data_IF_396363574098
#
_entry.id   IF_396363574098
#
_cell.length_a   1.000
_cell.length_b   1.000
_cell.length_c   1.000
_cell.angle_alpha   90.00
_cell.angle_beta   90.00
_cell.angle_gamma   90.00
#
_symmetry.space_group_name_H-M   'P 1'
#
loop_
_entity.id
_entity.type
_entity.pdbx_description
1 polymer ?
#
# COMPACT_ATOMS: atom_id res chain seq x y z
N UNK A 1 -0.02 9.18 -14.49
CA UNK A 1 -0.81 9.96 -14.65
C UNK A 1 -2.10 9.32 -15.30
N UNK A 2 -2.35 7.99 -15.49
CA UNK A 2 -3.45 7.54 -15.61
C UNK A 2 -4.81 7.36 -14.56
N UNK A 3 -4.09 6.12 -13.56
CA UNK A 3 -4.90 6.32 -12.44
C UNK A 3 -5.55 7.57 -11.77
N UNK A 4 -5.38 8.91 -12.05
CA UNK A 4 -5.27 10.27 -11.61
C UNK A 4 -6.44 10.48 -12.53
N UNK A 5 -6.44 10.46 -13.82
CA UNK A 5 -7.45 10.66 -14.63
C UNK A 5 -8.54 9.60 -14.56
N UNK A 6 -8.28 8.47 -14.32
CA UNK A 6 -9.45 7.71 -13.83
C UNK A 6 -10.18 8.13 -12.23
N UNK A 7 -9.66 8.13 -11.53
CA UNK A 7 -10.44 8.88 -9.86
C UNK A 7 -11.17 10.17 -10.42
N UNK A 8 -10.51 10.94 -11.18
CA UNK A 8 -11.37 12.11 -11.44
C UNK A 8 -12.32 12.17 -12.38
N UNK A 9 -12.72 10.68 -12.93
CA UNK A 9 -13.72 10.68 -13.52
C UNK A 9 -15.01 10.36 -12.49
N UNK A 10 -15.02 10.07 -11.35
CA UNK A 10 -16.15 9.81 -10.71
C UNK A 10 -16.30 10.75 -9.56
N UNK A 11 -14.28 11.24 -8.72
CA UNK A 11 -14.03 12.06 -7.53
C UNK A 11 -13.47 13.19 -8.01
N UNK A 12 -14.77 14.74 -7.87
CA UNK A 12 -14.33 16.14 -8.46
C UNK A 12 -13.17 15.94 -6.94
N UNK A 13 -13.32 15.68 -5.95
CA UNK A 13 -12.06 16.37 -4.89
C UNK A 13 -10.72 15.17 -5.05
N UNK A 14 -10.33 14.40 -6.46
CA UNK A 14 -9.30 13.11 -6.58
C UNK A 14 -8.14 13.60 -6.01
N UNK A 15 -8.15 15.29 -6.28
CA UNK A 15 -6.69 15.25 -5.80
C UNK A 15 -6.06 15.13 -4.29
N UNK A 16 -7.64 14.65 -3.00
CA UNK A 16 -7.20 14.64 -1.86
C UNK A 16 -6.88 13.00 -1.26
N UNK A 17 -7.13 12.32 -2.18
CA UNK A 17 -6.07 10.93 -2.52
C UNK A 17 -4.88 10.50 -2.79
N UNK A 18 -4.34 11.65 -2.95
CA UNK A 18 -2.91 11.87 -3.14
C UNK A 18 -2.25 12.74 -1.98
N UNK A 19 -1.02 12.49 -1.97
CA UNK A 19 0.55 13.16 -1.22
C UNK A 19 1.48 13.46 -1.69
N UNK A 20 1.66 14.86 -1.68
CA UNK A 20 3.52 15.20 -2.53
C UNK A 20 4.43 15.24 -1.14
N UNK A 21 5.33 14.85 -2.21
CA UNK A 21 6.80 15.50 -1.20
C UNK A 21 6.85 16.74 -1.29
N UNK A 22 6.98 17.19 0.41
CA UNK A 22 7.34 18.48 0.11
C UNK A 22 8.19 18.92 1.24
N UNK A 23 9.21 19.50 1.68
CA UNK A 23 10.53 19.27 2.31
C UNK A 23 10.87 18.55 3.64
N UNK A 24 10.82 17.72 2.53
CA UNK A 24 10.79 15.95 2.93
C UNK A 24 9.84 15.28 3.81
N UNK A 25 8.35 16.02 3.67
CA UNK A 25 7.60 15.42 4.30
C UNK A 25 6.47 15.16 3.09
N UNK A 26 5.41 13.91 3.30
CA UNK A 26 4.44 13.48 2.61
C UNK A 26 3.23 14.59 3.29
N UNK A 27 2.79 15.58 1.87
CA UNK A 27 1.64 16.28 2.36
C UNK A 27 0.33 16.29 1.69
N UNK A 28 -0.92 16.20 2.37
CA UNK A 28 -2.26 16.20 1.12
C UNK A 28 -2.45 17.62 0.76
N UNK A 29 -2.50 17.44 -0.67
CA UNK A 29 -2.52 19.23 -0.96
C UNK A 29 -3.95 19.48 -0.58
N UNK A 30 -4.14 20.78 -0.17
CA UNK A 30 -5.51 21.70 0.20
C UNK A 30 -6.31 22.00 -1.25
N UNK A 31 -5.61 21.67 -2.44
CA UNK A 31 -6.73 22.04 -3.52
C UNK A 31 -6.05 21.08 -4.64
N UNK A 32 -7.05 21.11 -5.89
CA UNK A 32 -6.55 20.38 -7.35
C UNK A 32 -5.24 21.47 -7.64
N UNK A 33 -4.24 20.19 -8.55
CA UNK A 33 -2.83 20.61 -9.00
C UNK A 33 -2.44 19.59 -9.96
N UNK A 34 -1.69 20.30 -10.26
CA UNK A 34 -0.81 19.24 -12.18
C UNK A 34 0.08 18.49 -10.98
N UNK A 35 0.44 17.80 -12.32
CA UNK A 35 2.04 16.82 -11.75
C UNK A 35 3.04 17.38 -12.42
N UNK A 36 4.09 17.60 -10.98
CA UNK A 36 5.33 18.28 -11.95
C UNK A 36 6.43 17.40 -11.57
N UNK A 37 7.06 16.89 -12.78
CA UNK A 37 8.45 16.27 -12.51
C UNK A 37 9.13 16.71 -11.88
N UNK A 38 9.46 17.37 -11.18
CA UNK A 38 10.08 17.92 -10.10
C UNK A 38 9.70 17.65 -8.64
N UNK A 39 8.56 16.99 -8.16
CA UNK A 39 7.95 16.24 -6.82
C UNK A 39 8.10 15.11 -7.02
N UNK A 40 8.05 14.33 -6.23
CA UNK A 40 7.57 12.93 -5.71
C UNK A 40 6.01 13.05 -4.99
N UNK A 41 5.19 12.00 -5.91
CA UNK A 41 3.36 11.92 -5.72
C UNK A 41 3.95 10.35 -5.22
N UNK A 42 2.47 10.07 -4.21
CA UNK A 42 1.75 8.91 -3.79
C UNK A 42 0.50 8.85 -3.32
N UNK A 43 0.19 7.70 -3.61
CA UNK A 43 -1.47 7.53 -3.01
C UNK A 43 -1.15 7.89 -1.70
N UNK A 44 -2.15 8.79 -1.10
CA UNK A 44 -2.34 8.74 0.71
C UNK A 44 -2.69 7.16 1.06
N UNK A 45 -1.42 6.47 1.64
CA UNK A 45 -1.71 5.33 2.72
C UNK A 45 -3.29 5.06 2.90
N UNK A 46 -3.48 3.63 2.31
CA UNK A 46 -5.18 3.29 3.09
C UNK A 46 -4.65 2.19 4.18
N UNK A 47 -6.01 2.41 5.21
CA UNK A 47 -5.83 1.66 6.14
C UNK A 47 -6.77 0.88 6.81
N UNK A 48 -6.54 -0.27 7.21
CA UNK A 48 -7.96 -1.39 7.00
C UNK A 48 -7.40 -1.69 8.76
N UNK A 49 -8.70 -1.48 9.23
CA UNK A 49 -8.89 -2.38 10.24
C UNK A 49 -8.73 -3.51 10.87
N UNK A 50 -7.79 -4.33 11.74
CA UNK A 50 -7.70 -5.65 12.04
C UNK A 50 -7.33 -5.81 13.77
N UNK A 51 -8.63 -6.11 14.11
CA UNK A 51 -8.81 -6.08 15.79
C UNK A 51 -8.18 -4.74 16.39
N UNK A 52 -8.61 -3.94 15.65
CA UNK A 52 -8.14 -2.27 16.29
C UNK A 52 -6.87 -1.93 15.86
N UNK A 53 -6.28 -2.67 15.29
CA UNK A 53 -4.88 -2.34 14.44
C UNK A 53 -5.27 -1.60 13.45
N UNK A 54 -4.36 -0.46 13.23
CA UNK A 54 -4.52 0.49 12.07
C UNK A 54 -3.62 -0.28 11.14
N UNK A 55 -3.61 -1.02 10.22
CA UNK A 55 -2.98 -1.85 9.06
C UNK A 55 -2.31 -1.56 7.77
N UNK A 56 -1.52 -0.76 7.19
CA UNK A 56 -1.34 -0.26 5.57
C UNK A 56 -2.18 -1.48 4.68
N UNK A 57 -3.40 -0.83 3.63
CA UNK A 57 -3.84 -1.70 2.77
C UNK A 57 -2.68 -2.75 2.21
N UNK A 58 -2.81 -4.09 2.39
CA UNK A 58 -2.18 -4.60 1.32
C UNK A 58 -2.56 -4.60 -0.16
N UNK A 59 -1.43 -4.84 -0.94
CA UNK A 59 -1.59 -4.36 -2.37
C UNK A 59 -3.02 -5.31 -2.95
N UNK A 60 -3.30 -4.82 -3.97
CA UNK A 60 -4.52 -5.32 -4.25
C UNK A 60 -4.45 -5.59 -5.99
N UNK A 61 -3.48 -5.33 -6.60
CA UNK A 61 -3.51 -5.53 -7.76
C UNK A 61 -2.28 -6.26 -8.06
N UNK A 62 -1.66 -7.13 -8.92
CA UNK A 62 -0.76 -7.90 -9.38
C UNK A 62 0.63 -6.72 -9.76
N UNK A 63 2.18 -7.13 -9.32
CA UNK A 63 3.22 -6.57 -9.23
C UNK A 63 3.59 -6.53 -10.72
N UNK A 64 5.06 -5.77 -10.84
CA UNK A 64 5.55 -5.94 -12.02
C UNK A 64 6.51 -6.91 -11.65
N UNK A 65 7.17 -7.66 -12.81
CA UNK A 65 7.69 -9.15 -12.50
C UNK A 65 9.06 -8.48 -12.46
N UNK A 66 9.52 -9.36 -11.20
CA UNK A 66 10.77 -8.94 -10.22
C UNK A 66 10.58 -7.88 -9.00
N UNK A 67 9.35 -7.26 -8.76
CA UNK A 67 9.24 -6.31 -7.82
C UNK A 67 9.64 -7.00 -6.19
N UNK A 68 10.16 -6.40 -5.55
CA UNK A 68 10.42 -6.88 -4.50
C UNK A 68 9.34 -6.69 -3.55
N UNK A 69 8.96 -7.60 -2.89
CA UNK A 69 7.84 -7.14 -1.22
C UNK A 69 7.78 -8.52 -0.42
N UNK A 70 7.30 -7.84 0.68
CA UNK A 70 6.97 -8.79 2.31
C UNK A 70 5.84 -9.54 2.26
N UNK A 71 5.84 -11.14 2.70
CA UNK A 71 4.60 -11.80 3.05
C UNK A 71 4.86 -11.47 4.42
N UNK A 72 3.71 -11.62 5.10
CA UNK A 72 3.17 -11.87 6.08
C UNK A 72 3.02 -13.11 6.66
N UNK A 73 3.21 -13.48 7.29
CA UNK A 73 2.82 -14.81 7.90
C UNK A 73 3.03 -15.22 9.65
N UNK A 74 2.56 -16.06 10.32
CA UNK A 74 2.15 -16.09 11.62
C UNK A 74 3.43 -16.15 12.56
N UNK A 75 4.21 -16.83 11.81
CA UNK A 75 5.36 -17.25 11.66
C UNK A 75 6.90 -16.45 11.69
N UNK A 76 6.51 -15.05 10.81
CA UNK A 76 7.48 -14.37 10.74
C UNK A 76 6.93 -13.18 9.15
N UNK A 77 8.13 -12.62 8.69
CA UNK A 77 7.80 -12.16 7.60
C UNK A 77 8.94 -11.98 7.03
N UNK A 78 8.54 -12.78 5.48
CA UNK A 78 9.81 -13.17 4.33
C UNK A 78 9.31 -11.75 3.34
N UNK A 79 10.67 -11.97 2.72
CA UNK A 79 11.42 -11.27 1.23
C UNK A 79 11.05 -11.92 0.15
N UNK A 80 10.48 -11.50 -0.87
CA UNK A 80 10.57 -12.55 -2.01
C UNK A 80 10.60 -11.52 -2.85
N UNK A 81 10.54 -12.04 -4.49
CA UNK A 81 10.13 -11.04 -5.55
C UNK A 81 9.21 -11.81 -6.51
N UNK A 82 8.36 -10.86 -7.40
CA UNK A 82 7.18 -11.42 -7.93
C UNK A 82 7.54 -11.83 -9.35
N UNK A 83 7.28 -13.37 -9.23
CA UNK A 83 7.57 -14.03 -10.46
C UNK A 83 6.31 -14.31 -11.59
N UNK A 84 5.38 -13.60 -10.99
CA UNK A 84 4.30 -13.83 -11.47
C UNK A 84 3.78 -15.66 -11.96
N UNK A 85 3.75 -16.04 -11.17
CA UNK A 85 3.19 -17.37 -10.79
C UNK A 85 2.37 -17.95 -9.72
N UNK A 86 1.98 -19.06 -9.95
CA UNK A 86 0.31 -19.23 -9.00
C UNK A 86 0.86 -18.82 -7.32
N UNK A 87 2.01 -18.89 -6.65
CA UNK A 87 2.44 -18.99 -5.53
C UNK A 87 1.82 -17.08 -5.43
N UNK A 88 2.74 -16.46 -5.97
CA UNK A 88 2.35 -14.76 -5.74
C UNK A 88 1.07 -14.47 -6.33
N UNK A 89 -0.04 -14.64 -6.88
CA UNK A 89 -1.38 -15.07 -7.04
C UNK A 89 -1.79 -15.16 -5.82
N UNK A 90 -1.92 -16.60 -5.18
CA UNK A 90 -2.29 -17.18 -4.24
C UNK A 90 -2.11 -15.99 -2.59
N UNK A 91 -0.95 -15.41 -2.99
CA UNK A 91 -0.44 -14.31 -1.56
C UNK A 91 -1.07 -13.25 -1.70
N UNK A 92 -1.37 -12.31 -3.15
CA UNK A 92 -1.87 -11.32 -3.17
C UNK A 92 -3.47 -11.89 -2.99
N UNK A 93 -4.39 -12.58 -3.55
CA UNK A 93 -5.63 -13.33 -3.30
C UNK A 93 -5.77 -13.19 -1.40
N UNK A 94 -4.71 -13.78 -0.84
CA UNK A 94 -5.20 -13.43 0.71
C UNK A 94 -4.51 -12.75 0.96
N UNK A 95 -4.33 -11.42 0.73
CA UNK A 95 -3.78 -9.93 1.21
C UNK A 95 -2.83 -9.99 2.24
N UNK A 96 -1.77 -10.78 1.80
CA UNK A 96 -0.33 -11.00 3.00
C UNK A 96 0.21 -10.32 2.04
N UNK A 97 0.76 -9.36 1.11
CA UNK A 97 1.67 -9.21 0.19
C UNK A 97 1.53 -7.30 0.71
N UNK A 98 3.05 -6.74 1.04
CA UNK A 98 3.48 -5.70 1.46
C UNK A 98 4.34 -5.11 0.82
N UNK A 99 4.57 -3.96 0.13
CA UNK A 99 5.55 -3.27 -0.25
C UNK A 99 6.76 -2.74 0.49
N UNK A 100 6.49 -2.52 1.92
CA UNK A 100 7.34 -2.28 2.96
C UNK A 100 7.41 -3.00 4.47
N UNK A 101 8.52 -3.69 4.67
CA UNK A 101 8.85 -4.08 6.05
C UNK A 101 7.67 -3.70 6.91
N UNK A 102 7.52 -2.43 7.10
CA UNK A 102 6.59 -1.65 8.73
C UNK A 102 5.75 -2.23 8.33
N UNK A 103 4.43 -2.28 6.94
CA UNK A 103 3.75 -2.75 6.70
C UNK A 103 3.61 -3.71 6.65
N UNK A 104 4.12 -4.48 6.70
CA UNK A 104 4.66 -6.19 6.70
C UNK A 104 4.05 -6.43 8.52
N UNK A 105 4.87 -5.38 9.16
CA UNK A 105 5.00 -5.64 11.03
C UNK A 105 4.10 -5.60 11.25
N UNK A 106 3.05 -3.97 11.14
CA UNK A 106 1.50 -3.36 11.22
C UNK A 106 0.79 -4.94 11.05
N UNK A 107 0.89 -5.74 9.76
CA UNK A 107 -0.39 -6.72 9.74
C UNK A 107 -0.04 -7.60 10.44
N UNK A 108 1.27 -7.85 11.05
CA UNK A 108 1.97 -9.34 11.65
C UNK A 108 1.75 -9.14 13.20
N UNK A 109 1.72 -7.88 13.61
CA UNK A 109 1.13 -7.33 14.99
C UNK A 109 -0.20 -7.56 15.08
N UNK A 110 -0.99 -6.90 14.17
CA UNK A 110 -2.74 -7.24 14.04
C UNK A 110 -2.85 -8.64 14.20
N UNK A 111 -2.19 -9.81 13.53
CA UNK A 111 -2.52 -10.94 13.93
C UNK A 111 -2.32 -11.81 14.80
N UNK A 112 -1.44 -11.45 15.26
CA UNK A 112 -0.24 -11.79 16.61
C UNK A 112 -1.76 -11.23 17.33
N UNK A 113 -2.23 -10.10 17.46
CA UNK A 113 -3.32 -10.09 18.77
C UNK A 113 -4.22 -10.74 18.93
N UNK A 114 -4.68 -11.69 17.72
CA UNK A 114 -5.85 -12.40 18.12
C UNK A 114 -5.17 -13.55 19.09
N UNK A 115 -3.76 -13.91 18.79
CA UNK A 115 -3.40 -15.03 19.89
C UNK A 115 -2.82 -14.93 21.68
N UNK A 116 -2.30 -13.36 21.69
CA UNK A 116 -1.75 -12.32 23.02
C UNK A 116 -3.27 -12.53 23.57
N UNK A 117 -3.18 -12.89 24.93
CA UNK A 117 -4.65 -13.18 25.69
C UNK A 117 -3.71 -12.83 27.24
#
# INVERSE_FOLDING_TARGET
MAKAAEIAKTDKEWYSQFQRLIGGKWQSPIAEFVFLPEIEYRMKPRYIDINGYQVPEPVQEPLEYGTGYCVVGLDGIDYQRWCDDEDDENLLKQGRIHLTREAAEAHRSALISFTQK
#
